data_IF_523240538782
#
_entry.id   IF_523240538782
#
_cell.length_a   1.000
_cell.length_b   1.000
_cell.length_c   1.000
_cell.angle_alpha   90.00
_cell.angle_beta   90.00
_cell.angle_gamma   90.00
#
_symmetry.space_group_name_H-M   'P 1'
#
loop_
_entity.id
_entity.type
_entity.pdbx_description
1 polymer ?
#
# COMPACT_ATOMS: atom_id res chain seq x y z
N UNK A 1 -8.45 14.48 24.97
CA UNK A 1 -7.77 14.57 23.62
C UNK A 1 -6.87 13.70 22.99
N UNK A 2 -5.95 12.96 23.46
CA UNK A 2 -4.85 11.68 23.16
C UNK A 2 -5.41 10.58 22.34
N UNK A 3 -7.01 9.76 23.18
CA UNK A 3 -7.02 9.20 22.46
C UNK A 3 -8.03 9.40 21.34
N UNK A 4 -8.99 10.58 21.32
CA UNK A 4 -9.38 10.84 20.15
C UNK A 4 -8.43 11.14 18.64
N UNK A 5 -7.47 11.41 18.71
CA UNK A 5 -6.26 12.17 18.06
C UNK A 5 -5.61 10.27 17.33
N UNK A 6 -5.63 9.45 18.60
CA UNK A 6 -4.57 8.33 17.91
C UNK A 6 -5.97 7.31 16.99
N UNK A 7 -7.49 7.80 17.30
CA UNK A 7 -8.39 7.00 16.58
C UNK A 7 -8.76 7.61 15.49
N UNK A 8 -8.60 9.14 15.22
CA UNK A 8 -8.67 9.80 14.21
C UNK A 8 -7.89 9.35 13.32
N UNK A 9 -6.39 9.00 13.38
CA UNK A 9 -4.71 8.94 12.66
C UNK A 9 -5.51 7.46 12.23
N UNK A 10 -5.82 6.67 13.17
CA UNK A 10 -6.30 4.96 12.91
C UNK A 10 -7.07 5.04 11.81
N UNK A 11 -7.72 5.56 11.28
CA UNK A 11 -9.29 6.05 10.52
C UNK A 11 -8.38 6.30 9.43
N UNK A 12 -7.92 7.18 9.89
CA UNK A 12 -7.08 7.94 8.35
C UNK A 12 -6.17 6.63 7.75
N UNK A 13 -5.31 6.29 8.19
CA UNK A 13 -4.91 4.89 7.59
C UNK A 13 -5.63 3.61 7.33
N UNK A 14 -6.68 3.34 8.10
CA UNK A 14 -8.00 2.30 7.22
C UNK A 14 -8.42 2.84 6.25
N UNK A 15 -9.06 4.55 6.06
CA UNK A 15 -9.34 4.96 4.64
C UNK A 15 -8.43 4.49 3.42
N UNK A 16 -7.21 4.76 3.63
CA UNK A 16 -6.03 4.84 2.73
C UNK A 16 -6.23 3.40 2.65
N UNK A 17 -6.27 2.36 3.34
CA UNK A 17 -6.06 1.05 2.94
C UNK A 17 -7.57 0.70 2.65
N UNK A 18 -8.04 1.23 2.59
CA UNK A 18 -9.79 0.53 2.16
C UNK A 18 -9.87 0.88 0.61
N UNK A 19 -9.32 2.11 0.20
CA UNK A 19 -9.31 2.54 -1.29
C UNK A 19 -8.25 1.98 -1.88
N UNK A 20 -6.80 1.30 -1.19
CA UNK A 20 -6.39 0.77 -1.76
C UNK A 20 -6.48 -0.85 -2.25
N UNK A 21 -7.48 -1.45 -1.47
CA UNK A 21 -8.37 -2.82 -1.78
C UNK A 21 -8.93 -2.49 -2.63
N UNK A 22 -10.13 -1.41 -2.73
CA UNK A 22 -11.19 -1.64 -3.70
C UNK A 22 -10.32 -0.88 -5.23
N UNK A 23 -9.40 -0.19 -4.90
CA UNK A 23 -8.66 -0.03 -6.07
C UNK A 23 -8.10 -1.30 -6.65
N UNK A 24 -7.12 -2.04 -6.00
CA UNK A 24 -6.68 -3.62 -6.65
C UNK A 24 -7.82 -4.09 -7.03
N UNK A 25 -8.83 -4.64 -6.86
CA UNK A 25 -9.87 -5.44 -7.14
C UNK A 25 -10.76 -4.93 -8.01
N UNK A 26 -11.07 -3.59 -8.05
CA UNK A 26 -11.34 -2.97 -9.80
C UNK A 26 -10.53 -2.99 -10.85
N UNK A 27 -8.56 -2.90 -10.48
CA UNK A 27 -7.72 -3.27 -11.03
C UNK A 27 -7.95 -4.36 -12.36
N UNK A 28 -7.81 -5.59 -10.75
CA UNK A 28 -8.06 -6.72 -11.40
C UNK A 28 -8.83 -7.14 -12.58
N UNK A 29 -10.69 -6.57 -11.91
CA UNK A 29 -11.98 -6.55 -12.45
C UNK A 29 -11.92 -5.90 -14.19
N UNK A 30 -10.65 -5.19 -14.57
CA UNK A 30 -10.89 -4.25 -15.65
C UNK A 30 -9.76 -5.19 -16.35
N UNK A 31 -8.75 -5.87 -15.39
CA UNK A 31 -7.68 -6.03 -16.60
C UNK A 31 -8.32 -7.03 -16.99
N UNK A 32 -9.00 -8.50 -16.46
CA UNK A 32 -10.21 -9.40 -16.95
C UNK A 32 -10.40 -9.32 -18.23
N UNK A 33 -11.66 -7.72 -18.17
CA UNK A 33 -12.73 -7.85 -19.46
C UNK A 33 -11.38 -7.15 -20.56
N UNK A 34 -10.52 -6.52 -20.36
CA UNK A 34 -9.58 -6.50 -21.64
C UNK A 34 -8.76 -7.46 -22.21
N UNK A 35 -8.50 -8.58 -21.49
CA UNK A 35 -7.97 -9.62 -22.42
C UNK A 35 -8.44 -10.36 -23.33
N UNK A 36 -10.26 -10.18 -23.96
CA UNK A 36 -10.49 -10.68 -24.80
C UNK A 36 -10.28 -10.18 -26.05
N UNK A 37 -9.63 -9.30 -26.95
CA UNK A 37 -8.76 -9.10 -27.84
C UNK A 37 -8.24 -7.90 -28.02
N UNK A 38 -7.21 -7.58 -27.89
CA UNK A 38 -6.24 -6.15 -28.11
C UNK A 38 -6.24 -5.93 -29.22
N UNK A 39 -6.07 -5.20 -30.56
CA UNK A 39 -5.57 -4.86 -31.14
C UNK A 39 -4.16 -3.74 -30.79
N UNK A 40 -2.83 -3.98 -31.85
CA UNK A 40 -1.42 -3.46 -31.62
C UNK A 40 -1.86 -1.82 -31.32
N UNK A 41 -2.82 -0.99 -31.44
CA UNK A 41 -3.06 -0.05 -31.07
C UNK A 41 -3.31 0.64 -29.24
N UNK A 42 -4.32 -0.63 -29.25
CA UNK A 42 -4.47 -0.75 -27.78
C UNK A 42 -3.59 -0.77 -26.78
N UNK A 43 -2.80 -1.97 -27.17
CA UNK A 43 -1.48 -2.30 -26.32
C UNK A 43 -0.57 -1.05 -26.01
N UNK A 44 -0.27 -0.48 -26.84
CA UNK A 44 0.73 1.18 -26.87
C UNK A 44 -0.51 2.25 -25.54
N UNK A 45 -1.86 1.62 -25.35
CA UNK A 45 -2.28 2.77 -24.72
C UNK A 45 -2.78 1.80 -23.31
N UNK A 46 -2.07 0.66 -23.36
CA UNK A 46 -2.26 -0.23 -22.48
C UNK A 46 -0.88 0.52 -20.97
N UNK A 47 0.23 0.10 -22.25
CA UNK A 47 1.65 0.81 -21.88
C UNK A 47 1.59 1.96 -21.08
N UNK A 48 1.04 3.08 -22.02
CA UNK A 48 0.85 4.50 -21.22
C UNK A 48 0.14 4.35 -20.15
N UNK A 49 -1.29 4.03 -19.98
CA UNK A 49 -1.79 3.76 -18.77
C UNK A 49 -1.39 2.90 -17.53
N UNK A 50 -0.25 1.62 -17.77
CA UNK A 50 0.02 1.36 -16.75
C UNK A 50 1.21 2.16 -15.86
N UNK A 51 2.20 2.81 -17.10
CA UNK A 51 3.16 3.83 -16.80
C UNK A 51 2.56 5.14 -16.23
N UNK A 52 1.53 5.56 -16.36
CA UNK A 52 0.80 6.26 -15.78
C UNK A 52 0.40 6.13 -14.49
N UNK A 53 -0.42 5.23 -14.14
CA UNK A 53 -0.70 4.65 -12.86
C UNK A 53 0.23 4.25 -12.07
N UNK A 54 1.47 3.62 -12.62
CA UNK A 54 2.64 3.68 -11.56
C UNK A 54 3.36 5.02 -10.97
N UNK A 55 3.23 6.02 -12.03
CA UNK A 55 3.72 7.12 -11.76
C UNK A 55 2.62 8.07 -10.69
N UNK A 56 1.20 7.62 -10.76
CA UNK A 56 0.44 8.27 -9.74
C UNK A 56 0.25 7.40 -8.09
N UNK A 57 0.69 5.94 -8.39
CA UNK A 57 0.71 5.03 -7.32
C UNK A 57 1.61 5.93 -6.06
N UNK A 58 2.98 5.26 -7.18
CA UNK A 58 4.32 5.56 -6.41
C UNK A 58 4.44 7.29 -5.59
N UNK A 59 3.28 8.37 -6.53
CA UNK A 59 3.48 9.58 -5.48
C UNK A 59 2.79 9.39 -4.41
N UNK A 60 1.32 9.13 -4.59
CA UNK A 60 0.60 8.53 -3.45
C UNK A 60 0.94 7.41 -2.36
N UNK A 61 1.49 6.60 -2.54
CA UNK A 61 2.58 5.73 -1.45
C UNK A 61 3.66 6.87 -1.12
N UNK A 62 4.30 7.50 -1.60
CA UNK A 62 5.53 8.89 -1.34
C UNK A 62 5.03 9.85 0.07
N UNK A 63 3.54 10.11 -0.51
CA UNK A 63 3.21 10.65 0.67
C UNK A 63 2.35 10.04 1.86
N UNK A 64 1.88 8.62 1.26
CA UNK A 64 1.45 7.88 2.59
C UNK A 64 3.07 7.80 3.33
N UNK A 65 4.49 7.51 3.15
CA UNK A 65 5.80 7.46 3.97
C UNK A 65 6.03 8.78 4.78
N UNK A 66 5.41 9.69 3.87
CA UNK A 66 5.65 10.96 5.08
C UNK A 66 4.24 10.98 6.31
N UNK A 67 3.24 10.57 5.78
CA UNK A 67 2.41 10.03 6.74
C UNK A 67 2.91 9.38 8.17
N UNK A 68 3.30 8.66 7.64
CA UNK A 68 3.84 7.38 8.37
C UNK A 68 4.79 7.96 9.46
N UNK A 69 6.29 8.70 8.49
CA UNK A 69 7.12 9.65 9.14
C UNK A 69 6.89 10.54 10.24
N UNK A 70 5.63 11.15 10.17
CA UNK A 70 4.79 12.45 10.67
C UNK A 70 4.08 11.31 12.12
N UNK A 71 3.91 10.36 12.13
CA UNK A 71 2.75 9.57 13.23
C UNK A 71 3.76 8.39 13.97
N UNK A 72 5.04 8.95 13.54
CA UNK A 72 6.31 7.95 14.05
C UNK A 72 6.21 8.04 15.43
N UNK A 73 6.47 9.15 15.93
CA UNK A 73 7.00 9.73 17.38
C UNK A 73 5.86 9.23 18.49
N UNK A 74 4.18 9.39 17.67
CA UNK A 74 3.19 9.25 18.63
C UNK A 74 3.19 7.45 18.94
N UNK A 75 3.72 6.41 18.38
CA UNK A 75 3.90 4.76 18.47
C UNK A 75 4.94 4.65 19.07
N UNK A 76 5.97 5.43 19.07
CA UNK A 76 6.93 4.95 19.60
C UNK A 76 6.43 4.85 21.11
N UNK A 77 5.86 5.58 21.55
CA UNK A 77 5.15 5.70 22.96
C UNK A 77 4.62 4.20 23.63
N UNK A 78 3.47 3.40 22.52
CA UNK A 78 2.99 2.44 22.63
C UNK A 78 3.93 1.01 22.53
N UNK A 79 4.54 0.94 21.42
CA UNK A 79 5.33 -0.21 20.63
C UNK A 79 6.78 0.32 20.95
N UNK A 80 7.72 -1.52 20.99
CA UNK A 80 8.90 -1.20 21.38
C UNK A 80 9.76 -0.41 19.42
N UNK A 81 10.18 0.12 19.81
CA UNK A 81 11.11 0.56 18.80
C UNK A 81 11.32 -0.28 18.00
N UNK A 82 12.03 -1.55 17.69
CA UNK A 82 12.67 -2.96 16.99
C UNK A 82 11.41 -2.91 16.03
N UNK A 83 10.22 -2.98 16.40
CA UNK A 83 9.36 -3.84 15.89
C UNK A 83 8.59 -2.51 14.67
N UNK A 84 8.50 -1.60 15.11
CA UNK A 84 8.09 -0.25 14.24
C UNK A 84 9.05 0.05 13.46
N UNK A 85 10.50 -0.33 13.59
CA UNK A 85 11.78 -0.31 12.33
C UNK A 85 10.95 -1.48 11.54
N UNK A 86 11.07 -2.33 11.81
CA UNK A 86 10.66 -3.48 11.16
C UNK A 86 9.33 -3.25 9.95
N UNK A 87 8.19 -2.83 10.58
CA UNK A 87 6.78 -2.35 9.63
C UNK A 87 7.59 -1.05 8.89
N UNK A 88 8.30 -0.26 9.21
CA UNK A 88 8.45 0.95 8.21
C UNK A 88 10.04 0.56 7.41
N UNK A 89 10.32 -0.70 7.29
CA UNK A 89 11.60 -1.43 6.52
C UNK A 89 10.17 -2.23 5.40
N UNK A 90 10.06 -2.93 6.16
CA UNK A 90 8.99 -3.83 5.51
C UNK A 90 7.62 -2.91 4.20
N UNK A 91 7.13 -1.59 4.96
CA UNK A 91 6.72 -0.93 4.02
C UNK A 91 7.27 0.09 2.84
N UNK A 92 8.76 0.68 3.06
CA UNK A 92 9.61 1.35 2.44
C UNK A 92 10.34 -0.02 1.35
N UNK A 93 10.23 -1.09 1.79
CA UNK A 93 10.80 -2.31 0.92
C UNK A 93 9.21 -2.73 -0.25
N UNK A 94 8.40 -2.47 -0.10
CA UNK A 94 6.63 -2.78 -0.35
C UNK A 94 7.02 -1.92 -2.09
N UNK A 95 6.96 -0.68 -1.72
CA UNK A 95 6.79 0.36 -2.67
C UNK A 95 7.54 0.01 -3.73
N UNK A 96 8.92 0.26 -3.82
CA UNK A 96 9.97 -0.38 -5.40
C UNK A 96 9.23 -1.57 -5.53
N UNK A 97 8.86 -2.37 -4.93
CA UNK A 97 8.81 -3.81 -5.39
C UNK A 97 7.65 -3.64 -5.92
N UNK A 98 6.45 -2.80 -5.51
CA UNK A 98 5.44 -2.46 -6.43
C UNK A 98 5.57 -2.00 -7.46
N UNK A 99 6.02 -0.85 -7.15
CA UNK A 99 6.86 0.16 -8.57
C UNK A 99 6.70 -0.44 -9.84
N UNK A 100 8.45 -1.18 -9.10
CA UNK A 100 9.03 -1.60 -10.37
C UNK A 100 8.43 -3.10 -11.30
N UNK A 101 7.53 -3.69 -10.36
CA UNK A 101 6.70 -4.92 -10.99
C UNK A 101 5.35 -4.40 -11.84
N UNK A 102 4.97 -3.07 -11.54
CA UNK A 102 3.90 -2.29 -12.78
C UNK A 102 4.65 -1.94 -14.15
N UNK A 103 5.82 -1.25 -13.62
CA UNK A 103 6.79 -0.82 -14.70
C UNK A 103 7.73 -1.99 -15.72
N UNK A 104 7.50 -3.18 -15.12
CA UNK A 104 7.89 -4.83 -15.86
C UNK A 104 6.93 -5.12 -16.70
N UNK A 105 5.46 -4.99 -15.94
CA UNK A 105 4.32 -5.46 -16.46
C UNK A 105 4.01 -4.24 -18.05
N UNK A 106 4.69 -3.03 -17.30
CA UNK A 106 4.30 -2.32 -18.80
C UNK A 106 4.92 -2.94 -20.24
N UNK A 107 5.91 -2.91 -20.09
CA UNK A 107 7.20 -3.59 -20.82
C UNK A 107 6.84 -4.77 -21.19
N UNK A 108 7.02 -5.84 -20.59
CA UNK A 108 6.31 -7.31 -20.65
C UNK A 108 5.06 -7.59 -19.82
N UNK A 109 4.05 -7.28 -20.84
CA UNK A 109 2.47 -7.44 -20.34
C UNK A 109 2.10 -9.13 -20.61
N UNK A 110 1.49 -9.80 -19.55
CA UNK A 110 1.42 -11.00 -19.48
C UNK A 110 0.39 -11.75 -21.02
N UNK A 111 0.42 -12.65 -21.04
CA UNK A 111 -0.23 -13.09 -22.40
C UNK A 111 -1.50 -14.23 -21.37
N UNK A 112 -2.46 -13.43 -22.21
CA UNK A 112 -3.94 -14.16 -21.68
C UNK A 112 -3.77 -15.70 -20.99
N UNK A 113 -4.53 -15.80 -19.81
CA UNK A 113 -4.49 -17.09 -19.39
C UNK A 113 -3.24 -17.49 -18.66
N UNK A 114 -2.04 -16.91 -18.51
CA UNK A 114 -0.67 -17.45 -17.72
C UNK A 114 -0.17 -16.81 -16.61
N UNK A 115 0.05 -16.87 -15.74
CA UNK A 115 0.52 -16.62 -14.64
C UNK A 115 1.56 -15.64 -14.78
N UNK A 116 2.57 -14.52 -15.06
CA UNK A 116 4.07 -13.86 -15.16
C UNK A 116 4.58 -13.61 -14.04
N UNK A 117 5.33 -13.53 -13.95
CA UNK A 117 6.54 -12.88 -12.89
C UNK A 117 6.31 -11.36 -12.28
N UNK A 118 5.99 -10.99 -13.73
CA UNK A 118 5.80 -9.47 -13.30
C UNK A 118 5.01 -8.82 -12.55
N UNK A 119 3.96 -9.67 -12.94
CA UNK A 119 2.57 -9.58 -12.19
C UNK A 119 2.67 -9.84 -10.85
N UNK A 120 2.91 -10.82 -10.36
CA UNK A 120 3.40 -11.85 -9.45
C UNK A 120 4.27 -10.77 -8.49
N UNK A 121 5.56 -10.30 -9.38
CA UNK A 121 6.21 -9.34 -8.06
C UNK A 121 5.18 -8.15 -7.96
N UNK A 122 4.54 -7.49 -8.19
CA UNK A 122 3.47 -6.15 -8.46
C UNK A 122 2.58 -7.04 -7.86
N UNK A 123 1.94 -8.16 -7.04
CA UNK A 123 0.91 -7.99 -6.47
C UNK A 123 2.11 -8.53 -5.30
N UNK A 124 2.88 -9.01 -4.95
CA UNK A 124 3.51 -9.12 -3.67
C UNK A 124 4.12 -7.49 -2.73
N UNK A 125 4.50 -6.75 -3.75
CA UNK A 125 4.65 -5.47 -3.28
C UNK A 125 3.37 -5.01 -2.98
N UNK A 126 1.70 -4.62 -3.55
CA UNK A 126 1.13 -4.40 -3.11
C UNK A 126 0.17 -4.54 -1.92
N UNK A 127 0.44 -6.54 -1.79
CA UNK A 127 -0.06 -7.14 -0.62
C UNK A 127 0.90 -6.64 0.60
N UNK A 128 2.40 -6.65 0.51
CA UNK A 128 3.09 -6.15 1.76
C UNK A 128 2.65 -4.65 2.31
N UNK A 129 2.75 -3.97 0.76
CA UNK A 129 2.35 -2.21 1.32
C UNK A 129 1.08 -2.36 2.48
N UNK A 130 0.03 -3.43 1.46
CA UNK A 130 -1.64 -3.28 2.17
C UNK A 130 -1.49 -3.73 3.66
N UNK A 131 -1.19 -4.85 3.56
CA UNK A 131 -0.54 -5.08 4.94
C UNK A 131 0.22 -4.27 6.11
N UNK A 132 1.17 -3.49 5.51
CA UNK A 132 2.03 -2.56 6.38
C UNK A 132 0.88 -1.54 6.89
N UNK A 133 -0.18 -0.93 5.90
CA UNK A 133 -0.97 0.05 6.43
C UNK A 133 -2.13 -0.48 7.14
N UNK A 134 -1.88 -1.87 7.02
CA UNK A 134 -3.42 -2.30 8.08
C UNK A 134 -3.11 -2.30 9.61
N UNK A 135 -1.85 -2.92 9.54
CA UNK A 135 -0.86 -3.02 11.12
C UNK A 135 -0.79 -1.72 11.34
N UNK A 136 -0.61 -0.94 10.48
CA UNK A 136 -0.27 0.75 10.75
C UNK A 136 -1.87 1.57 11.46
N UNK A 137 -2.54 0.98 10.70
CA UNK A 137 -4.07 1.47 11.50
C UNK A 137 -4.37 0.88 12.84
N UNK A 138 -4.00 -0.42 12.74
CA UNK A 138 -4.60 -1.38 14.16
C UNK A 138 -3.83 -1.03 14.96
N UNK A 139 -2.60 -0.47 14.77
CA UNK A 139 -1.21 -0.28 16.17
C UNK A 139 -2.04 0.80 16.48
N UNK A 140 -2.65 1.98 15.89
CA UNK A 140 -3.47 3.23 16.88
C UNK A 140 -4.50 3.01 17.27
N UNK A 141 -5.48 2.15 16.58
CA UNK A 141 -6.16 2.05 17.22
C UNK A 141 -6.16 1.15 19.27
N UNK A 142 -4.99 0.71 18.79
CA UNK A 142 -5.02 -0.67 19.92
C UNK A 142 -4.16 0.63 21.28
N UNK A 143 -3.19 1.29 20.39
CA UNK A 143 -2.53 2.36 21.48
C UNK A 143 -3.96 3.35 21.83
N UNK A 144 -5.08 3.14 21.18
CA UNK A 144 -6.15 4.18 21.75
C UNK A 144 -7.00 3.91 22.71
N UNK A 145 -6.85 1.98 22.77
CA UNK A 145 -7.90 1.26 23.58
C UNK A 145 -6.91 1.34 24.93
N UNK A 146 -5.70 1.36 25.02
CA UNK A 146 -4.62 0.91 26.00
C UNK A 146 -5.35 1.69 26.77
N UNK A 147 -5.18 1.37 27.92
CA UNK A 147 -5.37 1.99 29.30
C UNK A 147 -3.59 3.16 29.39
N UNK A 148 -4.02 4.27 29.37
CA UNK A 148 -2.77 5.23 30.23
C UNK A 148 -2.04 4.54 31.70
N UNK A 149 -1.50 4.28 31.85
CA UNK A 149 -1.33 3.51 33.47
C UNK A 149 -0.20 5.15 33.46
N UNK A 150 -0.97 5.75 33.82
CA UNK A 150 -0.35 7.24 33.77
C UNK A 150 -0.55 7.03 36.14
N UNK A 151 0.27 6.30 36.17
CA UNK A 151 0.92 6.06 37.41
C UNK A 151 1.56 4.52 37.54
N UNK A 152 2.69 4.75 37.56
CA UNK A 152 4.31 4.26 38.37
C UNK A 152 5.09 5.34 37.80
N UNK A 153 5.43 5.80 38.33
CA UNK A 153 7.36 6.72 38.65
C UNK A 153 7.26 7.00 37.95
#
# INVERSE_FOLDING_TARGET
MQKLRLIIIGIGFFWIFSWSVFGSLLGAYIENLILTGIEPSASMVWQRTLLRSAHAHMNSMGITIILIGVTLPILYSFIPEKKIKILVTLNLASIPLFGVGIILQAFFPPSVGNFSLTTFISAIGGALYLVSLAIFSSLFFFASLKKNNSNAK
#
